data_IF_630686110982
#
_entry.id   IF_630686110982
#
_cell.length_a   1.000
_cell.length_b   1.000
_cell.length_c   1.000
_cell.angle_alpha   90.00
_cell.angle_beta   90.00
_cell.angle_gamma   90.00
#
_symmetry.space_group_name_H-M   'P 1'
#
loop_
_entity.id
_entity.type
_entity.pdbx_description
1 polymer ?
#
# COMPACT_ATOMS: atom_id res chain seq x y z
N UNK A 1 9.72 -1.22 28.57
CA UNK A 1 8.75 -0.74 27.84
C UNK A 1 7.69 -0.18 28.70
N UNK A 2 6.99 0.51 28.81
CA UNK A 2 5.36 0.91 29.02
C UNK A 2 4.43 0.31 28.24
N UNK A 3 3.47 -0.40 29.25
CA UNK A 3 2.47 -1.57 28.99
C UNK A 3 1.53 -0.57 27.75
N UNK A 4 1.02 0.78 27.45
CA UNK A 4 0.24 1.24 26.96
C UNK A 4 1.16 1.79 25.59
N UNK A 5 2.55 1.63 25.70
CA UNK A 5 3.64 1.80 24.18
C UNK A 5 3.18 0.30 23.60
N UNK A 6 3.48 -0.66 24.62
CA UNK A 6 4.07 -1.83 24.11
C UNK A 6 2.28 -2.71 23.20
N UNK A 7 1.02 -2.58 24.33
CA UNK A 7 -0.56 -2.09 23.63
C UNK A 7 -0.38 -1.83 22.02
N UNK A 8 0.03 -0.19 22.20
CA UNK A 8 -0.07 0.74 20.96
C UNK A 8 0.73 -0.16 19.82
N UNK A 9 1.67 -0.90 19.77
CA UNK A 9 2.84 -1.41 19.15
C UNK A 9 2.13 -2.74 18.48
N UNK A 10 0.97 -3.58 19.12
CA UNK A 10 0.85 -4.63 18.70
C UNK A 10 -0.49 -4.45 18.19
N UNK A 11 -1.37 -2.91 18.66
CA UNK A 11 -2.32 -2.57 17.62
C UNK A 11 -1.89 -2.14 16.53
N UNK A 12 -1.05 -1.73 16.22
CA UNK A 12 -0.33 -0.72 14.91
C UNK A 12 -0.28 -1.88 14.13
N UNK A 13 0.64 -2.42 14.42
CA UNK A 13 0.90 -3.78 13.58
C UNK A 13 -0.55 -4.98 13.02
N UNK A 14 -1.54 -5.08 13.77
CA UNK A 14 -2.37 -5.59 13.60
C UNK A 14 -3.49 -5.04 12.26
N UNK A 15 -3.80 -3.44 12.88
CA UNK A 15 -4.21 -2.61 11.73
C UNK A 15 -3.52 -2.15 10.57
N UNK A 16 -2.07 -2.73 10.30
CA UNK A 16 -1.56 -2.17 9.75
C UNK A 16 -1.03 -3.42 8.12
N UNK A 17 -0.91 -4.27 9.05
CA UNK A 17 -0.90 -5.41 8.55
C UNK A 17 -1.35 -6.39 7.81
N UNK A 18 -2.56 -5.93 7.20
CA UNK A 18 -4.09 -6.88 6.91
C UNK A 18 -3.61 -7.30 5.17
N UNK A 19 -4.44 -8.18 4.70
CA UNK A 19 -4.40 -8.86 3.66
C UNK A 19 -5.54 -8.35 2.97
N UNK A 20 -4.71 -7.94 1.24
CA UNK A 20 -5.36 -7.14 0.20
C UNK A 20 -5.13 -8.08 -1.08
N UNK A 21 -6.06 -7.73 -1.87
CA UNK A 21 -6.04 -8.70 -3.27
C UNK A 21 -5.40 -7.09 -4.15
N UNK A 22 -4.49 -7.54 -5.14
CA UNK A 22 -3.69 -6.69 -6.27
C UNK A 22 -3.56 -5.32 -5.45
N UNK A 23 -3.81 -4.29 -6.20
CA UNK A 23 -3.55 -2.92 -6.04
C UNK A 23 -4.59 -2.58 -4.88
N UNK A 24 -4.75 -1.80 -4.12
CA UNK A 24 -5.37 -1.12 -3.01
C UNK A 24 -6.28 -0.14 -3.48
N UNK A 25 -5.93 0.99 -3.93
CA UNK A 25 -6.59 2.01 -4.62
C UNK A 25 -7.96 1.34 -5.15
N UNK A 26 -7.80 1.07 -6.66
CA UNK A 26 -8.66 0.09 -7.22
C UNK A 26 -9.79 -0.91 -6.81
N UNK A 27 -9.21 -1.46 -5.37
CA UNK A 27 -9.99 -2.20 -4.60
C UNK A 27 -10.71 -1.60 -3.64
N UNK A 28 -10.09 -0.07 -3.28
CA UNK A 28 -10.93 0.78 -2.36
C UNK A 28 -11.97 1.39 -3.39
N UNK A 29 -12.08 1.29 -4.76
CA UNK A 29 -12.98 2.06 -5.24
C UNK A 29 -14.01 1.00 -5.80
N UNK A 30 -13.52 -0.48 -6.37
CA UNK A 30 -14.64 -1.51 -5.98
C UNK A 30 -15.63 -1.61 -5.02
N UNK A 31 -14.71 -1.51 -3.78
CA UNK A 31 -15.31 -1.72 -2.41
C UNK A 31 -16.67 -0.47 -2.42
N UNK A 32 -16.44 1.10 -2.61
CA UNK A 32 -16.90 1.91 -2.33
C UNK A 32 -18.11 1.41 -3.19
N UNK A 33 -17.74 1.08 -4.82
CA UNK A 33 -19.09 0.83 -5.57
C UNK A 33 -19.87 -0.41 -5.50
N UNK A 34 -19.43 -1.66 -4.50
CA UNK A 34 -20.00 -2.53 -4.36
C UNK A 34 -20.51 -2.56 -3.02
N UNK A 35 -20.14 -1.46 -2.20
CA UNK A 35 -21.46 -1.06 -1.11
C UNK A 35 -22.44 -0.37 -1.57
N UNK A 36 -22.06 0.95 -2.41
CA UNK A 36 -23.62 1.60 -2.77
C UNK A 36 -24.54 0.58 -3.65
N UNK A 37 -23.69 -0.69 -4.30
CA UNK A 37 -24.48 -1.50 -5.19
C UNK A 37 -25.78 -2.63 -3.42
N UNK A 38 -24.79 -2.53 -2.96
CA UNK A 38 -25.90 -3.66 -1.60
C UNK A 38 -26.87 -2.13 -1.30
N UNK A 39 -26.41 -1.18 -1.08
CA UNK A 39 -27.77 -0.27 -0.85
C UNK A 39 -28.69 0.26 -1.49
N UNK A 40 -28.76 -0.03 -2.98
CA UNK A 40 -30.00 -0.16 -3.89
C UNK A 40 -30.25 -1.87 -4.39
N UNK A 41 -29.67 -2.66 -3.49
CA UNK A 41 -29.90 -4.35 -3.69
C UNK A 41 -31.38 -4.05 -4.09
N UNK A 42 -32.17 -3.99 -3.54
CA UNK A 42 -33.85 -4.06 -3.25
C UNK A 42 -34.53 -3.51 -4.57
N UNK A 43 -33.88 -2.40 -5.04
CA UNK A 43 -34.31 -1.92 -5.89
C UNK A 43 -33.60 -2.05 -7.53
N UNK A 44 -32.32 -3.10 -7.50
CA UNK A 44 -31.60 -3.10 -8.70
C UNK A 44 -33.06 -4.05 -8.97
N UNK A 45 -33.02 -4.73 -11.13
CA UNK A 45 -34.51 -5.44 -11.41
C UNK A 45 -33.72 -6.31 -11.92
N UNK A 46 -33.57 -7.33 -12.05
CA UNK A 46 -33.55 -8.65 -12.45
C UNK A 46 -33.82 -8.85 -14.09
N UNK A 47 -33.36 -8.78 -14.99
CA UNK A 47 -34.05 -9.42 -16.14
C UNK A 47 -34.71 -10.91 -16.70
N UNK A 48 -35.40 -11.39 -17.67
CA UNK A 48 -35.92 -12.11 -17.59
C UNK A 48 -35.22 -13.84 -17.76
N UNK A 49 -33.38 -13.54 -17.69
CA UNK A 49 -32.74 -14.43 -17.47
C UNK A 49 -32.55 -14.81 -15.74
N UNK A 50 -33.11 -13.86 -15.05
CA UNK A 50 -32.33 -13.60 -13.60
C UNK A 50 -31.38 -12.63 -13.24
N UNK A 51 -30.71 -11.90 -14.28
CA UNK A 51 -29.44 -11.30 -13.99
C UNK A 51 -30.04 -9.55 -13.50
N UNK A 52 -28.90 -9.35 -12.68
CA UNK A 52 -29.07 -7.92 -12.67
C UNK A 52 -29.01 -7.15 -13.47
N UNK A 53 -30.11 -6.01 -14.08
CA UNK A 53 -30.29 -5.12 -15.32
C UNK A 53 -29.55 -3.76 -13.90
N UNK A 54 -29.11 -3.19 -14.86
CA UNK A 54 -28.62 -1.78 -14.73
C UNK A 54 -29.08 -0.46 -15.52
N UNK A 55 -29.99 0.11 -15.25
CA UNK A 55 -30.80 1.25 -15.81
C UNK A 55 -30.50 2.23 -15.46
N UNK A 56 -29.11 2.78 -14.83
CA UNK A 56 -28.75 4.33 -14.04
C UNK A 56 -27.21 4.51 -14.74
N UNK A 57 -26.33 4.81 -13.88
CA UNK A 57 -25.38 5.54 -14.17
C UNK A 57 -24.87 5.79 -13.03
N UNK A 58 -23.21 5.16 -12.80
CA UNK A 58 -22.21 5.47 -11.71
C UNK A 58 -20.98 6.80 -11.96
N UNK A 59 -21.36 7.79 -10.72
CA UNK A 59 -20.80 8.64 -11.13
C UNK A 59 -19.55 8.80 -10.22
N UNK A 60 -18.00 9.08 -10.23
CA UNK A 60 -16.91 8.84 -9.13
C UNK A 60 -16.26 10.05 -8.89
N UNK A 61 -16.46 10.74 -8.11
CA UNK A 61 -14.94 11.66 -7.73
C UNK A 61 -14.00 11.46 -6.75
N UNK A 62 -13.01 11.77 -7.64
CA UNK A 62 -11.76 11.08 -6.82
C UNK A 62 -10.92 11.80 -6.52
N UNK A 63 -9.91 11.64 -5.66
CA UNK A 63 -8.99 12.83 -5.37
C UNK A 63 -7.61 12.90 -6.25
N UNK A 64 -6.98 13.79 -6.66
CA UNK A 64 -5.68 13.90 -8.18
C UNK A 64 -4.62 12.01 -7.12
N UNK A 65 -4.43 12.06 -6.49
CA UNK A 65 -4.17 10.85 -5.87
C UNK A 65 -4.37 9.43 -6.15
N UNK A 66 -5.84 9.23 -6.02
CA UNK A 66 -6.89 8.04 -6.88
C UNK A 66 -6.42 8.04 -7.89
N UNK A 67 -6.88 9.24 -8.93
CA UNK A 67 -6.88 8.74 -10.09
C UNK A 67 -5.11 8.73 -10.53
N UNK A 68 -4.10 9.01 -10.29
CA UNK A 68 -3.33 8.75 -10.74
C UNK A 68 -2.41 7.52 -10.67
N UNK A 69 -3.14 6.72 -8.92
CA UNK A 69 -2.84 5.49 -8.70
C UNK A 69 -3.55 4.33 -9.45
N UNK A 70 -4.77 4.19 -9.83
CA UNK A 70 -5.82 3.68 -10.32
C UNK A 70 -5.51 3.84 -11.95
N UNK A 71 -5.59 4.58 -12.56
CA UNK A 71 -5.60 4.98 -14.09
C UNK A 71 -4.82 3.90 -15.25
N UNK A 72 -3.81 3.62 -15.24
CA UNK A 72 -3.11 2.48 -15.39
C UNK A 72 -2.94 1.11 -15.07
N UNK A 73 -3.54 1.00 -14.11
CA UNK A 73 -3.14 -0.47 -13.34
C UNK A 73 -4.43 -1.43 -13.38
N UNK A 74 -4.14 -2.57 -13.76
CA UNK A 74 -4.72 -3.75 -14.09
C UNK A 74 -5.58 -4.21 -12.96
N UNK A 75 -7.48 -4.37 -12.66
CA UNK A 75 -7.96 -4.87 -12.06
C UNK A 75 -7.27 -5.92 -11.67
N UNK A 76 -7.55 -6.44 -10.45
CA UNK A 76 -7.85 -7.74 -9.75
C UNK A 76 -9.05 -8.56 -10.26
N UNK A 77 -8.27 -9.52 -10.97
CA UNK A 77 -10.23 -10.65 -11.04
C UNK A 77 -10.68 -10.30 -12.18
N UNK A 78 -10.49 -8.97 -13.14
CA UNK A 78 -10.86 -8.49 -13.85
C UNK A 78 -10.76 -9.07 -15.44
N UNK A 79 -10.01 -10.07 -15.59
CA UNK A 79 -9.88 -10.65 -17.00
C UNK A 79 -8.32 -10.03 -17.34
N UNK A 80 -8.35 -8.58 -17.05
CA UNK A 80 -7.53 -7.95 -17.48
C UNK A 80 -7.41 -6.39 -17.66
N UNK A 81 -8.83 -6.00 -17.38
CA UNK A 81 -8.87 -4.59 -17.26
C UNK A 81 -8.77 -4.02 -16.64
N UNK A 82 -7.89 -2.39 -17.41
CA UNK A 82 -7.85 -1.36 -16.36
C UNK A 82 -8.04 -0.38 -16.28
N UNK A 83 -7.51 0.79 -15.11
CA UNK A 83 -8.46 2.30 -14.69
C UNK A 83 -9.96 2.09 -13.69
N UNK A 84 -10.42 3.36 -13.56
CA UNK A 84 -10.74 3.65 -12.79
C UNK A 84 -12.23 3.10 -12.95
N UNK A 85 -12.82 3.03 -13.72
CA UNK A 85 -14.31 2.85 -14.19
C UNK A 85 -14.12 1.40 -14.73
N UNK A 86 -13.21 0.62 -14.51
CA UNK A 86 -13.55 -0.83 -14.76
C UNK A 86 -13.75 -1.24 -13.18
N UNK A 87 -12.66 -0.55 -12.18
CA UNK A 87 -12.86 -0.74 -10.98
C UNK A 87 -13.91 -1.11 -10.33
N UNK A 88 -14.36 0.57 -10.78
CA UNK A 88 -16.09 0.67 -10.06
C UNK A 88 -17.03 -0.29 -10.82
N UNK A 89 -16.87 -0.02 -12.33
CA UNK A 89 -17.98 -0.98 -12.90
C UNK A 89 -18.17 -2.80 -12.29
N UNK A 90 -17.10 -3.20 -11.96
CA UNK A 90 -16.52 -4.34 -11.87
C UNK A 90 -16.87 -5.16 -10.14
N UNK A 91 -16.68 -3.69 -9.33
CA UNK A 91 -17.09 -3.44 -7.79
C UNK A 91 -18.95 -3.56 -7.51
N UNK A 92 -19.18 -2.41 -8.40
CA UNK A 92 -20.50 -2.44 -8.63
C UNK A 92 -21.34 -3.88 -9.28
N UNK A 93 -21.25 -4.61 -9.84
CA UNK A 93 -21.57 -5.83 -10.67
C UNK A 93 -21.18 -7.11 -9.82
N UNK A 94 -20.17 -7.49 -9.17
CA UNK A 94 -20.02 -8.38 -7.98
C UNK A 94 -19.10 -8.31 -7.23
N UNK A 95 -18.80 -7.57 -6.84
CA UNK A 95 -18.07 -6.90 -5.80
C UNK A 95 -18.74 -7.36 -4.28
N UNK A 96 -17.85 -8.41 -3.56
CA UNK A 96 -18.19 -8.94 -1.74
C UNK A 96 -18.19 -7.62 -0.95
N UNK A 97 -19.19 -6.32 -0.68
CA UNK A 97 -18.30 -5.43 0.04
C UNK A 97 -17.82 -6.19 1.74
N UNK A 98 -18.22 -6.66 2.34
CA UNK A 98 -18.23 -7.35 3.47
C UNK A 98 -16.87 -8.02 3.53
N UNK A 99 -15.78 -8.19 2.40
CA UNK A 99 -15.15 -8.63 1.86
C UNK A 99 -13.65 -7.35 2.27
N UNK A 100 -14.16 -6.32 2.19
CA UNK A 100 -13.46 -5.18 2.08
C UNK A 100 -12.20 -5.20 1.15
N UNK A 101 -10.92 -5.59 1.80
CA UNK A 101 -10.22 -5.05 0.59
C UNK A 101 -9.55 -6.13 -0.29
N UNK A 102 -10.82 -7.56 0.02
CA UNK A 102 -10.60 -8.66 -1.47
C UNK A 102 -12.25 -8.57 -2.19
N UNK A 103 -12.94 -7.07 -1.71
CA UNK A 103 -13.88 -7.11 -2.33
C UNK A 103 -13.79 -7.92 -3.79
N UNK A 104 -13.12 -8.11 -4.57
CA UNK A 104 -12.99 -8.54 -6.11
C UNK A 104 -12.70 -10.41 -5.39
N UNK A 105 -12.41 -11.16 -4.80
CA UNK A 105 -11.96 -11.99 -4.66
C UNK A 105 -12.55 -13.11 -5.73
N UNK A 106 -14.38 -13.47 -5.33
CA UNK A 106 -14.90 -14.26 -6.04
C UNK A 106 -15.65 -13.58 -7.62
N UNK A 107 -15.01 -12.52 -8.11
CA UNK A 107 -15.35 -12.52 -9.38
C UNK A 107 -15.29 -13.68 -10.51
N UNK A 108 -17.12 -13.79 -10.82
CA UNK A 108 -17.24 -14.56 -12.19
C UNK A 108 -16.91 -14.35 -13.80
N UNK A 109 -16.67 -14.99 -14.34
CA UNK A 109 -16.30 -14.97 -15.94
C UNK A 109 -17.87 -14.20 -16.37
N UNK A 110 -19.05 -14.21 -16.24
CA UNK A 110 -20.41 -13.56 -16.29
C UNK A 110 -20.12 -12.13 -15.71
N UNK A 111 -19.66 -11.79 -14.71
CA UNK A 111 -19.69 -10.52 -14.27
C UNK A 111 -18.63 -10.08 -15.20
N UNK A 112 -17.44 -10.71 -15.36
CA UNK A 112 -16.77 -9.81 -16.37
C UNK A 112 -17.07 -9.06 -17.34
N UNK A 113 -18.06 -10.48 -18.20
CA UNK A 113 -18.18 -10.26 -19.71
C UNK A 113 -19.80 -8.92 -19.08
N UNK A 114 -20.52 -8.83 -18.00
CA UNK A 114 -21.19 -7.66 -17.90
C UNK A 114 -21.02 -6.31 -17.83
N UNK A 115 -19.65 -6.59 -17.41
CA UNK A 115 -18.65 -5.10 -16.63
C UNK A 115 -18.32 -4.95 -18.05
N UNK A 116 -17.53 -5.61 -18.45
CA UNK A 116 -17.32 -4.98 -20.31
C UNK A 116 -18.19 -4.51 -20.92
N UNK A 117 -19.63 -5.15 -21.26
CA UNK A 117 -20.67 -4.44 -21.60
C UNK A 117 -21.05 -2.79 -20.98
N UNK A 118 -21.15 -2.78 -19.87
CA UNK A 118 -21.27 -2.01 -19.10
C UNK A 118 -20.36 -0.57 -19.84
N UNK A 119 -19.08 -0.81 -19.42
CA UNK A 119 -18.02 -0.03 -19.93
C UNK A 119 -18.13 0.19 -21.31
N UNK A 120 -18.68 -0.09 -22.22
CA UNK A 120 -18.82 0.29 -23.55
C UNK A 120 -20.10 1.43 -23.48
N UNK A 121 -20.85 1.18 -22.89
CA UNK A 121 -21.53 1.98 -22.81
C UNK A 121 -21.79 3.40 -22.05
N UNK A 122 -20.42 3.53 -21.60
CA UNK A 122 -19.84 4.74 -20.56
C UNK A 122 -20.69 5.00 -18.98
N UNK A 123 -21.22 3.71 -18.62
CA UNK A 123 -21.89 3.52 -17.64
C UNK A 123 -21.47 4.40 -16.42
N UNK A 124 -20.35 4.25 -16.20
CA UNK A 124 -18.81 5.03 -15.01
C UNK A 124 -18.35 5.82 -15.72
N UNK A 125 -18.55 7.42 -14.87
CA UNK A 125 -17.76 8.30 -14.99
C UNK A 125 -17.10 8.96 -14.01
N UNK A 126 -15.58 9.32 -13.67
CA UNK A 126 -14.83 9.72 -13.10
C UNK A 126 -14.06 10.85 -13.20
N UNK A 127 -14.71 12.06 -11.97
CA UNK A 127 -13.90 13.37 -12.25
C UNK A 127 -13.13 13.65 -10.91
N UNK A 128 -12.44 14.34 -11.29
CA UNK A 128 -11.45 14.79 -9.85
C UNK A 128 -11.94 15.80 -9.32
N UNK A 129 -11.82 15.13 -8.03
CA UNK A 129 -12.73 16.30 -6.73
C UNK A 129 -11.27 16.68 -5.90
N UNK A 130 -11.37 18.27 -5.84
CA UNK A 130 -10.34 19.35 -5.51
C UNK A 130 -10.34 19.82 -4.28
N UNK A 131 -9.18 19.49 -3.30
CA UNK A 131 -9.97 20.23 -1.82
C UNK A 131 -10.29 19.24 -0.94
N UNK A 132 -9.89 17.85 -1.15
CA UNK A 132 -10.25 17.09 -0.51
C UNK A 132 -9.13 16.27 0.48
N UNK A 133 -9.11 14.96 0.82
CA UNK A 133 -8.20 14.51 1.31
C UNK A 133 -7.26 13.96 0.25
N UNK A 134 -6.15 13.58 0.01
CA UNK A 134 -5.47 12.61 0.00
C UNK A 134 -5.76 11.22 -0.94
N UNK A 135 -6.14 10.39 -0.18
CA UNK A 135 -7.28 9.23 -0.30
C UNK A 135 -8.56 9.93 -0.44
N UNK A 136 -9.91 10.28 -1.24
CA UNK A 136 -11.10 10.45 -1.39
C UNK A 136 -11.00 9.86 -2.59
N UNK A 137 -12.40 9.27 -2.12
CA UNK A 137 -13.26 8.62 -3.30
C UNK A 137 -14.68 8.74 -2.52
N UNK A 138 -15.91 9.08 -3.83
CA UNK A 138 -16.94 9.16 -3.37
C UNK A 138 -17.72 8.63 -4.69
N UNK A 139 -18.08 7.72 -4.50
CA UNK A 139 -18.89 6.47 -5.47
C UNK A 139 -20.86 7.35 -4.96
N UNK A 140 -21.23 7.43 -6.53
CA UNK A 140 -22.63 7.60 -6.69
C UNK A 140 -23.37 7.04 -7.55
N UNK A 141 -24.03 6.13 -7.31
CA UNK A 141 -24.54 5.49 -7.83
C UNK A 141 -26.21 5.55 -8.39
N UNK A 142 -26.82 5.62 -9.32
CA UNK A 142 -28.27 5.62 -9.39
C UNK A 142 -29.06 4.63 -10.11
N UNK A 143 -29.86 4.26 -9.81
CA UNK A 143 -30.45 2.66 -10.41
C UNK A 143 -32.02 3.65 -10.24
N UNK A 144 -32.59 2.99 -11.52
CA UNK A 144 -34.56 3.19 -11.64
C UNK A 144 -34.52 4.25 -10.56
N UNK A 145 -34.33 5.42 -10.66
CA UNK A 145 -34.59 6.85 -9.60
C UNK A 145 -33.87 6.57 -8.59
N UNK A 146 -33.75 5.56 -7.74
CA UNK A 146 -32.82 5.90 -6.55
C UNK A 146 -31.29 5.88 -6.83
N UNK A 147 -30.72 6.40 -5.74
CA UNK A 147 -29.48 7.15 -5.32
C UNK A 147 -28.80 6.20 -4.31
N UNK A 148 -27.66 6.15 -4.43
CA UNK A 148 -26.81 5.73 -3.13
C UNK A 148 -25.16 6.47 -3.47
N UNK A 149 -24.80 6.82 -2.30
CA UNK A 149 -23.67 7.70 -2.04
C UNK A 149 -23.05 7.16 -0.96
N UNK A 150 -21.54 6.64 -1.38
CA UNK A 150 -20.68 5.75 -0.48
C UNK A 150 -19.49 7.31 -0.79
N UNK A 151 -18.64 7.37 0.54
CA UNK A 151 -17.39 8.45 1.04
C UNK A 151 -16.72 7.67 1.60
N UNK A 152 -15.49 7.21 1.02
CA UNK A 152 -14.16 6.43 1.83
C UNK A 152 -13.25 7.95 1.69
N UNK A 153 -12.57 8.11 3.24
CA UNK A 153 -11.42 8.85 3.28
C UNK A 153 -10.31 8.63 4.40
N UNK A 154 -9.01 8.85 4.00
CA UNK A 154 -7.82 8.74 4.83
C UNK A 154 -7.47 7.57 4.41
N UNK A 155 -8.33 6.15 4.34
CA UNK A 155 -7.89 5.00 4.58
C UNK A 155 -8.94 4.44 3.61
N UNK A 156 -8.46 3.50 2.94
CA UNK A 156 -8.75 2.56 1.62
C UNK A 156 -10.09 1.66 2.38
N UNK A 157 -10.21 0.96 3.80
CA UNK A 157 -11.66 0.89 4.00
C UNK A 157 -12.06 1.65 5.24
N UNK A 158 -12.35 3.00 5.36
CA UNK A 158 -12.79 4.00 5.58
C UNK A 158 -13.92 4.89 5.35
N UNK A 159 -15.03 3.96 5.60
CA UNK A 159 -16.42 4.41 4.79
C UNK A 159 -17.22 5.72 5.91
N UNK A 160 -17.31 6.82 5.47
CA UNK A 160 -17.08 7.84 6.25
C UNK A 160 -18.57 8.50 6.24
N UNK A 161 -19.16 7.74 5.05
CA UNK A 161 -20.50 8.55 4.65
C UNK A 161 -21.29 7.52 3.43
N UNK A 162 -22.40 7.06 4.00
CA UNK A 162 -23.42 6.12 3.24
C UNK A 162 -24.50 6.88 3.48
N UNK A 163 -25.23 7.51 2.03
CA UNK A 163 -26.28 7.92 1.57
C UNK A 163 -27.47 7.08 1.17
N UNK A 164 -28.89 6.63 1.26
CA UNK A 164 -29.70 6.52 0.23
C UNK A 164 -31.21 7.77 -0.09
N UNK A 165 -31.09 7.92 -1.40
CA UNK A 165 -31.81 8.89 -1.87
C UNK A 165 -31.43 10.58 -0.69
N UNK A 166 -32.48 10.56 0.18
CA UNK A 166 -32.15 11.88 1.33
C UNK A 166 -31.63 10.86 2.68
N UNK A 167 -31.95 9.85 2.48
CA UNK A 167 -31.28 9.04 4.10
C UNK A 167 -29.77 8.87 4.26
N UNK A 168 -29.11 9.54 5.60
CA UNK A 168 -28.24 9.30 6.09
C UNK A 168 -28.17 7.42 6.37
N UNK A 169 -27.30 6.75 6.32
CA UNK A 169 -27.27 4.89 6.39
C UNK A 169 -26.29 5.09 7.57
N UNK A 170 -25.21 5.61 7.38
CA UNK A 170 -24.41 5.80 8.11
C UNK A 170 -23.49 7.48 7.97
N UNK A 171 -23.15 7.89 9.20
CA UNK A 171 -22.02 9.57 9.01
C UNK A 171 -21.03 9.26 10.13
N UNK A 172 -19.42 9.12 9.87
CA UNK A 172 -18.93 9.07 11.14
C UNK A 172 -18.34 11.09 11.75
N UNK A 173 -18.88 10.66 12.46
CA UNK A 173 -18.13 12.07 13.72
C UNK A 173 -17.43 13.15 12.75
N UNK A 174 -17.50 14.01 12.68
CA UNK A 174 -16.40 15.15 12.03
C UNK A 174 -15.87 14.84 11.04
N UNK A 175 -16.69 13.90 9.56
CA UNK A 175 -16.56 14.09 8.24
C UNK A 175 -17.00 15.39 7.97
N UNK A 176 -17.88 16.10 7.89
CA UNK A 176 -17.97 17.17 7.58
C UNK A 176 -17.66 18.83 8.56
N UNK A 177 -16.94 18.24 10.01
CA UNK A 177 -16.12 19.37 10.37
C UNK A 177 -14.98 19.68 10.71
N UNK A 178 -13.91 21.18 10.10
CA UNK A 178 -13.01 21.07 10.20
C UNK A 178 -12.48 20.84 11.10
N UNK A 179 -11.28 20.12 11.21
CA UNK A 179 -10.53 19.63 12.35
C UNK A 179 -10.20 20.08 12.69
N UNK A 180 -10.51 20.55 14.04
CA UNK A 180 -9.95 21.54 15.31
C UNK A 180 -9.70 21.07 16.24
N UNK A 181 -9.36 19.15 16.42
CA UNK A 181 -8.32 18.75 17.10
C UNK A 181 -7.78 17.46 16.81
N UNK A 182 -6.53 17.64 16.68
CA UNK A 182 -5.81 16.06 16.32
C UNK A 182 -5.99 15.37 17.57
N UNK A 183 -7.13 14.07 17.48
CA UNK A 183 -6.86 13.03 18.13
C UNK A 183 -5.19 12.44 18.48
N UNK A 184 -4.25 12.27 19.08
CA UNK A 184 -3.37 11.78 19.33
C UNK A 184 -3.14 10.24 18.70
N UNK A 185 -2.70 9.99 17.56
CA UNK A 185 -2.78 9.13 17.18
C UNK A 185 -1.62 7.65 17.54
N UNK A 186 -1.69 6.73 17.64
CA UNK A 186 -1.02 5.52 18.23
C UNK A 186 0.37 5.81 17.68
N UNK A 187 1.06 5.82 16.31
CA UNK A 187 2.00 6.06 15.38
C UNK A 187 2.63 7.06 15.89
N UNK A 188 2.04 8.02 16.74
CA UNK A 188 2.86 9.33 17.45
C UNK A 188 3.77 8.71 18.22
N UNK A 189 3.73 7.51 18.84
CA UNK A 189 4.60 6.69 19.22
C UNK A 189 5.85 6.02 19.48
N UNK A 190 5.73 5.87 18.16
CA UNK A 190 6.46 4.85 17.20
C UNK A 190 8.20 5.78 17.26
N UNK A 191 9.34 5.46 17.45
CA UNK A 191 10.62 5.92 17.54
C UNK A 191 11.21 4.16 17.38
N UNK A 192 12.57 4.52 17.20
CA UNK A 192 13.56 3.30 16.50
C UNK A 192 13.91 2.84 17.63
N UNK A 193 14.47 3.55 19.12
CA UNK A 193 14.62 2.86 20.03
C UNK A 193 13.46 2.21 20.80
N UNK A 194 11.95 2.38 20.84
CA UNK A 194 11.34 1.63 21.47
C UNK A 194 10.84 0.69 20.44
N UNK A 195 11.21 0.87 19.27
CA UNK A 195 11.13 -0.76 18.19
C UNK A 195 11.56 -1.42 18.48
N UNK A 196 13.32 -1.20 18.49
CA UNK A 196 13.79 -2.67 19.31
C UNK A 196 13.66 -3.05 20.48
N UNK A 197 13.21 -2.21 21.22
CA UNK A 197 12.92 -2.82 22.43
C UNK A 197 11.71 -3.53 22.32
N UNK A 198 10.72 -3.12 21.95
CA UNK A 198 9.65 -4.20 21.34
C UNK A 198 10.00 -5.32 21.00
N UNK A 199 10.11 -5.34 19.75
CA UNK A 199 11.01 -6.43 18.90
C UNK A 199 11.87 -7.15 19.93
N UNK A 200 12.61 -7.06 20.62
CA UNK A 200 13.05 -8.12 21.61
C UNK A 200 12.13 -9.06 22.67
N UNK A 201 11.33 -7.90 23.56
CA UNK A 201 10.29 -8.33 24.42
C UNK A 201 9.03 -9.03 23.85
N UNK A 202 8.19 -8.60 22.48
CA UNK A 202 6.91 -8.75 22.43
C UNK A 202 7.08 -10.30 22.47
N UNK A 203 5.88 -11.01 22.79
CA UNK A 203 5.38 -12.47 22.88
C UNK A 203 4.83 -12.77 21.48
N UNK A 204 5.78 -13.72 21.10
CA UNK A 204 6.02 -14.57 19.26
C UNK A 204 4.38 -14.52 19.31
N UNK A 205 3.45 -15.51 20.69
CA UNK A 205 2.21 -15.57 20.03
C UNK A 205 1.34 -14.61 20.07
N UNK A 206 1.79 -13.58 20.28
CA UNK A 206 0.83 -12.06 19.86
C UNK A 206 0.79 -11.52 18.48
N UNK A 207 2.17 -11.88 17.89
CA UNK A 207 2.21 -11.34 16.33
C UNK A 207 2.12 -12.57 15.24
N UNK A 208 2.50 -13.62 16.16
CA UNK A 208 2.46 -15.39 15.04
C UNK A 208 1.63 -14.97 13.93
N UNK A 209 0.42 -14.52 14.14
CA UNK A 209 -0.87 -14.98 13.53
C UNK A 209 -0.63 -13.34 12.49
N UNK A 210 -0.14 -12.50 12.53
CA UNK A 210 0.14 -11.52 11.86
C UNK A 210 1.30 -11.67 10.73
N UNK A 211 2.11 -11.88 11.81
CA UNK A 211 3.60 -11.81 11.05
C UNK A 211 3.03 -13.28 9.66
N UNK A 212 3.17 -14.59 10.63
CA UNK A 212 3.07 -15.89 9.78
C UNK A 212 2.65 -15.43 8.48
N UNK A 213 1.02 -15.16 8.53
CA UNK A 213 0.29 -14.38 7.21
C UNK A 213 0.72 -13.90 6.47
N UNK A 214 1.89 -12.85 6.81
CA UNK A 214 2.72 -11.83 6.19
C UNK A 214 3.79 -13.09 5.49
N UNK A 215 4.61 -13.57 6.07
CA UNK A 215 5.16 -14.25 5.01
C UNK A 215 4.74 -15.17 4.14
N UNK A 216 3.71 -15.97 4.79
CA UNK A 216 3.17 -16.93 3.90
C UNK A 216 2.60 -16.11 2.78
N UNK A 217 2.13 -14.67 2.67
CA UNK A 217 1.06 -14.83 1.49
C UNK A 217 2.24 -13.46 0.71
N UNK A 218 3.20 -13.10 1.15
CA UNK A 218 3.94 -12.63 0.47
C UNK A 218 4.75 -13.06 -0.34
N UNK A 219 5.31 -14.24 0.41
CA UNK A 219 6.58 -15.23 -0.71
C UNK A 219 5.77 -16.24 -1.37
N UNK A 220 4.47 -16.41 -1.35
CA UNK A 220 3.59 -16.93 -2.46
C UNK A 220 3.34 -16.28 -3.67
N UNK A 221 3.19 -15.02 -3.53
CA UNK A 221 2.75 -14.22 -4.60
C UNK A 221 4.52 -13.76 -5.11
N UNK A 222 5.31 -14.07 -4.35
CA UNK A 222 6.64 -13.53 -5.04
C UNK A 222 7.66 -14.64 -5.97
N UNK A 223 7.02 -16.54 -5.43
CA UNK A 223 7.34 -17.16 -6.00
C UNK A 223 6.54 -17.18 -7.13
N UNK A 224 5.36 -16.94 -7.12
CA UNK A 224 4.55 -16.58 -8.55
C UNK A 224 4.90 -15.83 -9.38
N UNK A 225 5.60 -14.82 -9.09
CA UNK A 225 5.87 -13.78 -9.70
C UNK A 225 7.52 -14.33 -10.42
N UNK A 226 8.47 -15.10 -9.92
CA UNK A 226 9.52 -15.63 -10.22
C UNK A 226 9.28 -16.82 -11.44
N UNK A 227 7.77 -17.39 -10.96
CA UNK A 227 7.61 -18.58 -11.77
C UNK A 227 7.50 -18.19 -13.19
N UNK A 228 6.32 -17.21 -12.98
CA UNK A 228 5.04 -16.74 -14.82
C UNK A 228 5.47 -15.26 -15.06
N UNK A 229 5.21 -15.27 -16.04
CA UNK A 229 5.29 -13.99 -16.64
C UNK A 229 4.46 -12.75 -16.27
N UNK A 230 5.01 -12.06 -15.56
CA UNK A 230 4.31 -11.03 -15.58
C UNK A 230 4.99 -9.38 -15.82
N UNK A 231 4.52 -8.52 -16.14
CA UNK A 231 4.95 -7.36 -16.74
C UNK A 231 6.62 -7.13 -17.12
N UNK A 232 7.13 -6.59 -16.87
CA UNK A 232 8.74 -6.28 -16.82
C UNK A 232 9.54 -7.08 -16.37
N UNK A 233 9.07 -8.42 -15.81
CA UNK A 233 9.77 -9.55 -14.76
C UNK A 233 11.26 -9.23 -14.67
N UNK A 234 11.03 -8.09 -13.83
CA UNK A 234 11.97 -7.37 -13.19
C UNK A 234 13.15 -8.46 -12.12
N UNK A 235 12.25 -8.73 -11.14
CA UNK A 235 13.10 -10.13 -10.51
C UNK A 235 13.46 -10.95 -11.07
N UNK A 236 13.16 -11.74 -12.17
CA UNK A 236 13.36 -12.87 -12.68
C UNK A 236 14.63 -12.07 -13.29
N UNK A 237 14.61 -11.03 -13.87
CA UNK A 237 16.00 -10.44 -14.96
C UNK A 237 16.74 -10.70 -13.91
N UNK A 238 16.65 -9.91 -12.78
CA UNK A 238 17.94 -9.49 -11.92
C UNK A 238 18.83 -10.97 -11.40
N UNK A 239 17.95 -12.22 -11.07
CA UNK A 239 18.40 -13.36 -10.85
C UNK A 239 19.30 -14.00 -12.15
N UNK A 240 18.61 -13.84 -13.09
CA UNK A 240 19.58 -14.00 -14.90
C UNK A 240 20.69 -13.44 -14.91
N UNK A 241 20.47 -12.04 -14.59
CA UNK A 241 21.73 -11.05 -14.91
C UNK A 241 23.33 -10.92 -13.98
N UNK A 242 22.41 -11.21 -12.40
CA UNK A 242 23.54 -10.68 -11.71
C UNK A 242 23.76 -12.12 -10.53
N UNK A 243 22.74 -13.43 -10.70
CA UNK A 243 22.97 -14.64 -10.07
C UNK A 243 22.20 -14.86 -8.90
N UNK A 244 22.25 -15.62 -8.08
CA UNK A 244 21.37 -15.80 -6.58
C UNK A 244 21.76 -15.12 -5.93
N UNK A 245 23.10 -14.75 -5.25
CA UNK A 245 23.26 -14.45 -4.09
C UNK A 245 22.03 -13.94 -3.34
N UNK A 246 22.22 -13.86 -2.28
CA UNK A 246 21.30 -13.33 -0.72
C UNK A 246 20.88 -11.59 -0.85
N UNK A 247 21.90 -10.67 -1.73
CA UNK A 247 21.74 -9.53 -2.01
C UNK A 247 20.33 -9.17 -3.45
N UNK A 248 20.63 -10.33 -4.07
CA UNK A 248 20.38 -10.54 -5.54
C UNK A 248 19.04 -11.01 -5.07
N UNK A 249 18.69 -11.93 -4.44
CA UNK A 249 17.18 -12.94 -4.32
C UNK A 249 16.67 -11.93 -3.54
N UNK A 250 17.40 -10.70 -2.70
CA UNK A 250 16.26 -9.75 -1.68
C UNK A 250 15.74 -9.00 -2.64
N UNK A 251 16.75 -8.13 -3.40
CA UNK A 251 15.78 -7.29 -4.79
C UNK A 251 15.11 -8.23 -5.70
N UNK A 252 15.64 -9.80 -5.99
CA UNK A 252 14.82 -10.22 -6.71
C UNK A 252 13.31 -10.33 -6.30
N UNK A 253 13.16 -10.94 -5.67
CA UNK A 253 11.79 -11.47 -4.73
C UNK A 253 11.06 -10.72 -3.96
N UNK A 254 11.40 -9.56 -4.08
CA UNK A 254 10.44 -8.19 -3.63
C UNK A 254 10.29 -7.57 -4.82
N UNK A 255 10.70 -7.44 -6.25
CA UNK A 255 10.28 -6.60 -7.57
C UNK A 255 9.78 -8.10 -7.74
N UNK A 256 9.96 -9.10 -7.84
CA UNK A 256 9.15 -10.32 -8.07
C UNK A 256 7.49 -10.01 -7.99
N UNK A 257 7.64 -10.32 -6.45
CA UNK A 257 6.06 -10.21 -5.87
C UNK A 257 5.19 -8.59 -6.16
N UNK A 258 6.11 -7.68 -6.85
CA UNK A 258 5.70 -6.39 -7.39
C UNK A 258 5.12 -6.78 -8.75
N UNK A 259 6.32 -7.47 -9.36
CA UNK A 259 5.99 -7.60 -10.99
C UNK A 259 4.16 -8.34 -10.87
N UNK A 260 3.93 -9.24 -10.29
CA UNK A 260 2.95 -10.26 -10.19
C UNK A 260 1.46 -9.41 -9.72
N UNK A 261 1.78 -8.40 -8.35
CA UNK A 261 0.73 -8.20 -8.16
C UNK A 261 0.42 -6.36 -9.16
N UNK A 262 1.27 -5.81 -10.17
CA UNK A 262 0.92 -4.64 -10.27
C UNK A 262 0.22 -5.25 -12.45
N UNK A 263 0.56 -6.43 -12.40
CA UNK A 263 0.35 -7.04 -12.96
C UNK A 263 -0.76 -8.05 -13.59
N UNK A 264 -1.86 -8.11 -12.40
CA UNK A 264 -3.19 -8.51 -12.47
C UNK A 264 -3.12 -9.79 -11.69
N UNK A 265 -2.50 -10.11 -10.94
CA UNK A 265 -1.92 -11.69 -10.11
C UNK A 265 -2.99 -11.56 -9.11
N UNK A 266 -3.99 -12.85 -9.28
CA UNK A 266 -5.34 -12.50 -8.18
C UNK A 266 -4.61 -13.10 -6.76
N UNK A 267 -3.37 -13.15 -6.29
CA UNK A 267 -2.77 -13.84 -4.99
C UNK A 267 -3.18 -12.83 -3.82
N UNK A 268 -3.48 -12.70 -2.96
CA UNK A 268 -3.40 -11.65 -1.82
C UNK A 268 -2.11 -11.39 -1.10
N UNK A 269 -1.70 -10.14 -1.03
CA UNK A 269 -0.72 -10.02 -0.09
C UNK A 269 -0.66 -9.40 1.67
N UNK A 270 -0.04 -9.13 2.18
CA UNK A 270 0.15 -8.50 3.58
C UNK A 270 0.22 -6.99 3.14
N UNK A 271 -0.07 -6.13 3.48
CA UNK A 271 0.05 -5.00 2.91
C UNK A 271 0.66 -3.96 4.19
N UNK A 272 1.81 -3.00 3.86
CA UNK A 272 2.18 -2.01 4.82
C UNK A 272 2.04 -0.58 4.94
N UNK A 273 1.32 0.29 5.91
CA UNK A 273 0.58 1.27 5.82
C UNK A 273 -0.03 1.53 4.33
N UNK A 274 -1.22 0.83 4.14
CA UNK A 274 -2.24 1.00 2.88
C UNK A 274 -1.35 0.09 1.21
N UNK A 275 -0.26 -0.40 1.48
CA UNK A 275 0.37 -0.53 0.12
C UNK A 275 1.04 -1.94 0.53
N UNK A 276 0.55 -2.96 -0.78
CA UNK A 276 0.91 -4.23 -1.04
C UNK A 276 2.69 -4.02 -1.68
N UNK A 277 2.96 -2.86 -2.27
CA UNK A 277 4.57 -3.36 -2.72
C UNK A 277 5.28 -3.14 -1.37
N UNK A 278 4.78 -1.87 -0.11
CA UNK A 278 5.72 -1.77 1.17
C UNK A 278 5.64 -3.14 1.34
N UNK A 279 4.61 -3.82 2.08
CA UNK A 279 4.21 -4.76 2.79
C UNK A 279 5.51 -6.09 2.06
N UNK A 280 5.44 -5.84 1.02
CA UNK A 280 6.78 -7.13 0.14
C UNK A 280 7.67 -6.58 0.30
N UNK A 281 7.89 -5.33 0.35
CA UNK A 281 9.43 -4.25 0.66
C UNK A 281 9.77 -4.57 2.16
N UNK A 282 8.90 -4.76 2.80
CA UNK A 282 9.24 -4.46 4.06
C UNK A 282 10.00 -6.38 4.53
N UNK A 283 8.93 -7.25 3.94
CA UNK A 283 9.09 -8.49 4.42
C UNK A 283 10.43 -8.91 3.84
N UNK A 284 9.93 -9.63 2.59
CA UNK A 284 10.89 -10.38 1.79
C UNK A 284 12.16 -10.38 1.59
N UNK A 285 12.82 -9.27 1.41
CA UNK A 285 14.35 -9.00 1.89
C UNK A 285 14.56 -9.74 3.42
N UNK A 286 14.41 -9.22 4.20
CA UNK A 286 14.16 -9.69 5.64
C UNK A 286 14.40 -11.38 5.55
N UNK A 287 13.16 -12.08 5.18
CA UNK A 287 12.88 -13.54 4.98
C UNK A 287 14.66 -13.96 4.63
N UNK A 288 14.59 -13.67 3.14
CA UNK A 288 16.02 -13.80 2.81
C UNK A 288 17.07 -14.00 3.02
N UNK A 289 17.61 -13.25 3.99
CA UNK A 289 18.18 -12.42 4.68
C UNK A 289 18.57 -13.73 5.81
N UNK A 290 17.19 -13.81 6.87
CA UNK A 290 16.75 -14.97 7.46
C UNK A 290 16.99 -16.20 7.34
N UNK A 291 16.62 -16.66 6.17
CA UNK A 291 16.80 -17.57 5.66
C UNK A 291 18.18 -17.94 5.02
N UNK A 292 19.26 -17.27 4.55
CA UNK A 292 20.58 -17.42 4.50
C UNK A 292 21.41 -17.73 6.05
N UNK A 293 21.10 -16.68 7.13
CA UNK A 293 21.95 -16.67 8.11
C UNK A 293 21.24 -18.34 9.03
N UNK A 294 20.16 -18.49 8.42
CA UNK A 294 19.68 -19.94 9.00
C UNK A 294 19.50 -19.66 10.71
N UNK A 295 18.82 -18.22 10.65
CA UNK A 295 18.06 -17.74 12.27
C UNK A 295 16.77 -18.75 12.13
N UNK A 296 16.69 -18.74 14.00
CA UNK A 296 15.03 -19.51 14.44
C UNK A 296 14.25 -18.31 13.61
N UNK A 297 12.88 -19.57 13.45
CA UNK A 297 11.66 -18.79 13.78
C UNK A 297 11.63 -17.48 13.88
N UNK A 298 11.63 -17.67 15.58
CA UNK A 298 11.36 -16.56 16.41
C UNK A 298 12.25 -15.06 15.92
N UNK A 299 13.31 -15.74 15.96
CA UNK A 299 14.70 -14.30 15.58
C UNK A 299 13.92 -13.82 14.20
N UNK A 300 13.58 -14.47 13.46
CA UNK A 300 12.65 -13.95 11.89
C UNK A 300 11.56 -13.05 12.00
N UNK A 301 10.62 -13.20 12.73
CA UNK A 301 9.70 -12.46 13.69
C UNK A 301 9.66 -11.41 13.96
N UNK A 302 10.75 -11.41 14.99
CA UNK A 302 11.32 -10.36 15.65
C UNK A 302 11.90 -9.17 14.54
N UNK A 303 12.94 -10.07 14.06
CA UNK A 303 13.01 -8.96 12.42
C UNK A 303 12.30 -8.18 11.69
N UNK A 304 10.91 -9.05 10.96
CA UNK A 304 9.68 -8.45 10.71
C UNK A 304 9.05 -7.83 11.53
N UNK A 305 9.23 -7.71 12.49
CA UNK A 305 8.41 -6.35 13.41
C UNK A 305 9.46 -5.69 13.47
N UNK A 306 10.27 -5.32 13.48
CA UNK A 306 11.73 -4.42 13.40
C UNK A 306 11.08 -3.68 12.00
N UNK A 307 10.97 -4.22 10.95
CA UNK A 307 11.19 -4.30 9.34
C UNK A 307 9.85 -3.09 9.55
N UNK A 308 8.87 -4.04 10.03
CA UNK A 308 7.54 -3.24 9.63
C UNK A 308 6.90 -1.77 10.16
N UNK A 309 7.91 -1.68 11.57
CA UNK A 309 7.20 -0.52 12.32
C UNK A 309 8.35 0.58 12.23
N UNK A 310 9.59 0.08 11.40
CA UNK A 310 10.39 1.27 11.27
C UNK A 310 9.85 2.04 9.92
N UNK A 311 9.45 0.93 8.80
CA UNK A 311 8.54 1.55 8.02
C UNK A 311 7.16 2.32 8.01
N UNK A 312 6.80 2.13 9.15
CA UNK A 312 5.32 2.42 9.89
C UNK A 312 6.02 3.99 10.23
N UNK A 313 6.59 3.61 11.21
CA UNK A 313 7.39 5.07 11.87
C UNK A 313 7.24 6.28 10.47
N UNK A 314 8.16 5.90 9.48
CA UNK A 314 8.50 6.89 8.13
C UNK A 314 7.11 7.52 7.85
N UNK A 315 6.18 6.54 7.78
CA UNK A 315 5.32 6.72 6.60
C UNK A 315 4.28 7.78 7.66
N UNK A 316 4.37 7.73 9.10
CA UNK A 316 3.58 8.57 9.93
C UNK A 316 3.89 9.97 9.24
N UNK A 317 5.09 10.94 8.69
CA UNK A 317 5.77 11.93 8.80
C UNK A 317 5.59 11.99 7.36
N UNK A 318 5.43 10.91 6.11
CA UNK A 318 5.00 11.22 5.04
C UNK A 318 3.88 11.21 4.30
N UNK A 319 3.04 10.78 5.10
CA UNK A 319 1.43 10.48 5.06
C UNK A 319 1.29 9.33 4.23
N UNK A 320 -0.22 8.76 3.93
CA UNK A 320 -0.49 7.77 3.83
C UNK A 320 0.04 7.93 1.96
N UNK A 321 -0.81 8.54 0.98
CA UNK A 321 -0.19 9.32 -0.66
C UNK A 321 0.27 10.02 -0.49
N UNK A 322 1.40 10.00 -1.50
CA UNK A 322 2.34 11.44 -1.19
C UNK A 322 3.35 10.86 -3.15
N UNK A 323 3.74 11.93 -3.55
CA UNK A 323 4.49 11.95 -4.48
C UNK A 323 6.08 11.12 -4.10
N UNK A 324 6.64 11.00 -2.91
CA UNK A 324 7.44 9.68 -2.21
C UNK A 324 7.14 8.39 -2.67
N UNK A 325 7.79 8.05 -2.96
CA UNK A 325 7.42 6.36 -3.32
C UNK A 325 7.67 5.71 -1.77
N UNK A 326 6.86 4.95 -1.38
CA UNK A 326 6.71 4.25 -0.03
C UNK A 326 7.49 3.15 -0.09
N UNK A 327 8.62 2.33 -1.26
CA UNK A 327 9.41 1.60 -0.83
C UNK A 327 10.64 2.01 -1.05
N UNK A 328 10.88 3.40 -0.72
CA UNK A 328 12.00 3.91 -0.01
C UNK A 328 11.87 3.55 1.90
N UNK A 329 10.56 3.68 2.43
CA UNK A 329 10.31 3.46 3.60
C UNK A 329 10.28 2.25 4.37
N UNK A 330 9.77 1.58 3.03
CA UNK A 330 9.75 0.23 3.26
C UNK A 330 11.17 -0.77 3.16
N UNK A 331 11.76 -0.21 2.62
CA UNK A 331 13.46 -0.67 1.95
C UNK A 331 13.84 -0.42 3.15
N UNK A 332 14.00 0.84 3.41
CA UNK A 332 15.29 1.46 4.69
C UNK A 332 14.44 0.60 5.79
N UNK A 333 13.32 0.35 6.74
CA UNK A 333 12.72 -1.11 7.30
C UNK A 333 13.14 -2.27 7.14
N UNK A 334 13.70 -2.31 5.70
CA UNK A 334 14.05 -3.83 5.38
C UNK A 334 15.65 -4.09 6.34
N UNK A 335 16.24 -3.17 5.71
CA UNK A 335 17.65 -2.52 5.97
C UNK A 335 17.99 -2.60 7.45
N UNK A 336 17.26 -1.99 8.28
CA UNK A 336 16.96 -1.61 9.91
C UNK A 336 16.69 -3.31 10.11
N UNK A 337 15.96 -3.99 9.68
CA UNK A 337 15.68 -5.36 10.50
C UNK A 337 17.20 -6.17 10.13
N UNK A 338 17.87 -5.89 8.64
CA UNK A 338 18.97 -6.60 8.25
C UNK A 338 20.13 -6.22 9.06
N UNK A 339 20.64 -5.39 9.04
CA UNK A 339 21.19 -4.70 10.52
C UNK A 339 21.31 -5.56 12.03
N UNK A 340 20.00 -5.59 12.80
CA UNK A 340 19.43 -6.30 13.63
C UNK A 340 19.81 -7.84 13.68
N UNK A 341 19.33 -8.59 12.61
CA UNK A 341 19.55 -9.97 12.29
C UNK A 341 21.32 -10.30 12.41
N UNK A 342 21.39 -9.43 11.91
CA UNK A 342 23.43 -9.02 12.01
C UNK A 342 23.81 -8.90 13.34
N UNK A 343 23.17 -8.80 14.48
CA UNK A 343 23.66 -8.26 15.63
C UNK A 343 23.62 -6.83 15.93
N UNK A 344 23.44 -5.94 15.18
CA UNK A 344 23.00 -4.51 15.35
C UNK A 344 22.49 -4.14 16.01
N UNK A 345 23.12 -3.20 16.92
CA UNK A 345 22.17 -2.43 18.11
C UNK A 345 21.50 -0.95 17.63
N UNK A 346 21.13 -0.29 18.21
CA UNK A 346 20.52 0.57 18.11
C UNK A 346 21.59 1.62 17.57
N UNK A 347 22.67 1.66 18.08
CA UNK A 347 23.69 2.57 17.38
C UNK A 347 23.97 2.01 15.70
N UNK A 348 23.99 0.59 15.85
CA UNK A 348 24.27 0.39 14.02
C UNK A 348 22.93 0.58 13.17
N UNK A 349 21.78 0.39 13.65
CA UNK A 349 20.65 0.35 13.14
C UNK A 349 20.46 1.54 13.20
N UNK A 350 20.47 3.14 13.68
CA UNK A 350 20.67 4.05 13.13
C UNK A 350 21.51 4.50 12.23
N UNK A 351 22.19 4.16 12.17
CA UNK A 351 23.51 4.32 11.17
C UNK A 351 23.12 3.77 9.87
N UNK A 352 22.58 2.00 9.78
CA UNK A 352 22.12 2.20 8.41
C UNK A 352 20.54 2.75 7.67
N UNK A 353 19.89 3.27 9.09
CA UNK A 353 18.91 4.27 8.48
C UNK A 353 19.23 5.25 8.11
N UNK A 354 20.13 6.05 8.27
CA UNK A 354 20.67 7.33 8.01
C UNK A 354 20.88 6.96 7.10
N UNK A 355 22.54 6.10 6.59
CA UNK A 355 22.66 5.66 5.12
C UNK A 355 21.74 5.55 4.38
N UNK A 356 20.63 4.80 4.72
CA UNK A 356 19.52 4.45 3.32
C UNK A 356 18.55 5.63 2.92
N UNK A 357 19.00 6.36 3.90
CA UNK A 357 17.88 7.68 3.93
C UNK A 357 18.89 8.75 2.65
N UNK A 358 19.94 8.80 3.17
CA UNK A 358 20.59 9.67 2.74
C UNK A 358 21.09 9.46 1.27
N UNK A 359 21.30 8.03 1.09
CA UNK A 359 21.17 7.94 -0.28
C UNK A 359 19.96 7.47 -1.33
N UNK A 360 18.93 7.33 -0.68
CA UNK A 360 17.67 7.37 -1.41
C UNK A 360 16.50 8.09 -0.64
N UNK A 361 16.83 9.77 -0.59
CA UNK A 361 16.13 10.73 -0.39
C UNK A 361 14.67 10.69 -0.89
N UNK A 362 14.39 9.89 -1.67
CA UNK A 362 13.19 10.07 -2.44
C UNK A 362 13.39 9.52 -3.92
N UNK A 363 12.39 8.38 -4.34
CA UNK A 363 11.78 7.99 -5.22
C UNK A 363 10.70 8.76 -5.80
N UNK A 364 10.81 9.16 -6.45
CA UNK A 364 8.89 9.94 -7.55
C UNK A 364 8.00 8.71 -7.66
N UNK A 365 6.91 8.92 -7.12
CA UNK A 365 5.44 8.01 -6.95
C UNK A 365 4.81 8.93 -8.39
N UNK A 366 4.93 8.08 -9.32
CA UNK A 366 3.69 8.57 -10.92
C UNK A 366 2.99 7.33 -10.78
N UNK A 367 2.19 6.78 -9.59
CA UNK A 367 1.14 6.06 -9.42
C UNK A 367 1.72 4.30 -9.50
N UNK A 368 0.55 3.35 -9.31
CA UNK A 368 0.95 2.31 -9.66
C UNK A 368 0.67 1.62 -10.90
N UNK A 369 1.86 0.38 -11.36
CA UNK A 369 2.06 -0.02 -12.20
C UNK A 369 3.34 -0.93 -12.40
N UNK A 370 4.13 -1.42 -13.93
CA UNK A 370 5.03 -2.21 -13.53
C UNK A 370 6.03 -1.99 -13.38
N UNK A 371 6.52 -0.32 -13.16
CA UNK A 371 7.61 -0.30 -13.00
C UNK A 371 8.31 0.26 -11.51
N UNK A 372 6.99 -0.22 -10.75
CA UNK A 372 7.03 -0.40 -9.21
C UNK A 372 8.25 -1.62 -8.65
N UNK A 373 8.42 -2.57 -9.67
CA UNK A 373 9.08 -3.41 -9.31
C UNK A 373 10.54 -3.39 -9.70
N UNK A 374 11.02 -2.62 -10.20
CA UNK A 374 12.01 -2.02 -10.66
C UNK A 374 12.48 -0.59 -9.75
N UNK A 375 11.84 0.08 -8.92
CA UNK A 375 11.87 1.37 -7.76
C UNK A 375 11.79 0.41 -6.57
N UNK A 376 11.13 -0.80 -5.88
CA UNK A 376 11.63 -1.71 -5.17
C UNK A 376 12.99 -2.56 -5.41
N UNK A 377 13.07 -2.89 -6.30
CA UNK A 377 14.68 -3.40 -6.71
C UNK A 377 15.91 -2.30 -6.06
N UNK A 378 15.44 -0.83 -6.71
CA UNK A 378 16.71 0.09 -6.24
C UNK A 378 16.61 0.69 -5.19
N UNK A 379 15.43 0.29 -4.31
CA UNK A 379 15.29 1.23 -3.03
C UNK A 379 15.67 0.12 -1.91
N UNK A 380 15.52 -1.19 -2.15
CA UNK A 380 15.99 -2.54 -1.25
C UNK A 380 17.77 -3.10 -1.41
N UNK A 381 18.31 -2.48 -2.91
CA UNK A 381 20.09 -1.91 -2.87
C UNK A 381 20.13 -1.07 -2.18
N UNK A 382 19.54 -0.16 -2.40
CA UNK A 382 20.10 1.37 -1.27
C UNK A 382 20.17 0.77 0.38
N UNK A 383 19.18 -0.15 0.56
CA UNK A 383 18.99 -0.65 1.79
C UNK A 383 19.84 -1.43 2.06
N UNK A 384 20.58 -2.18 1.41
CA UNK A 384 21.24 -3.38 1.55
C UNK A 384 22.92 -2.67 1.21
N UNK A 385 22.93 -1.60 0.66
CA UNK A 385 24.39 -0.59 0.66
C UNK A 385 24.41 0.10 1.61
N UNK A 386 23.31 0.64 2.21
CA UNK A 386 23.44 1.11 3.69
C UNK A 386 23.83 0.28 4.94
N UNK A 387 23.04 -0.67 5.27
CA UNK A 387 23.79 -2.03 5.96
C UNK A 387 25.19 -2.46 5.48
N UNK A 388 25.61 -2.55 3.89
CA UNK A 388 26.98 -2.85 3.85
C UNK A 388 28.34 -1.60 4.45
N UNK A 389 27.86 -0.63 4.49
CA UNK A 389 28.76 0.71 4.90
C UNK A 389 28.51 0.71 6.32
N UNK A 390 28.03 0.26 7.01
CA UNK A 390 27.51 0.58 8.52
C UNK A 390 28.40 -0.95 9.17
N UNK A 391 28.29 -1.66 8.40
CA UNK A 391 29.09 -2.62 8.87
C UNK A 391 30.51 -2.51 8.35
N UNK A 392 31.25 -1.76 7.94
CA UNK A 392 32.14 -1.22 7.58
C UNK A 392 32.96 0.28 8.71
N UNK A 393 31.69 0.38 9.34
CA UNK A 393 32.15 1.45 10.46
C UNK A 393 31.62 3.11 9.35
N UNK A 394 31.29 3.02 8.53
CA UNK A 394 30.96 4.11 7.73
C UNK A 394 29.53 4.64 8.25
N UNK A 395 29.20 5.79 8.30
CA UNK A 395 27.90 6.71 8.29
C UNK A 395 28.05 8.24 7.56
N UNK A 396 27.20 8.22 6.61
CA UNK A 396 26.86 9.83 6.42
C UNK A 396 26.81 10.57 7.33
N UNK A 397 27.04 12.04 7.61
CA UNK A 397 27.38 12.65 9.02
C UNK A 397 26.37 14.17 9.15
N UNK A 398 26.31 14.37 10.04
CA UNK A 398 25.46 15.32 9.94
C UNK A 398 25.43 16.77 9.59
N UNK A 399 24.55 17.24 8.84
CA UNK A 399 24.90 18.46 8.12
C UNK A 399 25.01 17.99 6.17
N UNK A 400 25.59 16.56 6.21
CA UNK A 400 25.64 16.23 4.64
C UNK A 400 24.05 16.10 4.09
N UNK A 401 23.62 17.35 3.36
CA UNK A 401 22.25 17.25 2.75
C UNK A 401 21.13 17.48 4.06
N UNK A 402 20.16 16.45 3.75
CA UNK A 402 19.31 16.07 4.73
C UNK A 402 19.54 15.01 6.07
N UNK A 403 20.56 15.14 6.25
CA UNK A 403 21.07 14.28 7.54
C UNK A 403 21.42 14.89 8.98
N UNK A 404 20.88 14.69 10.02
CA UNK A 404 21.12 15.20 11.13
C UNK A 404 21.74 14.47 12.27
N UNK A 405 21.70 15.14 13.36
CA UNK A 405 22.29 14.24 14.52
C UNK A 405 22.40 13.11 15.15
N UNK A 406 20.58 12.48 15.06
CA UNK A 406 20.53 11.73 15.60
C UNK A 406 19.10 11.02 14.00
N UNK A 407 18.56 9.70 14.31
CA UNK A 407 18.26 9.24 13.31
C UNK A 407 16.67 9.74 12.94
N UNK A 408 15.97 10.37 14.09
CA UNK A 408 14.81 10.28 14.71
C UNK A 408 14.41 11.62 13.70
N UNK A 409 15.76 12.98 13.73
CA UNK A 409 15.62 14.17 13.21
C UNK A 409 15.44 13.56 11.41
N UNK A 410 16.60 12.94 11.17
CA UNK A 410 17.08 12.50 9.47
C UNK A 410 15.88 11.76 9.25
N UNK A 411 14.66 10.74 10.27
CA UNK A 411 13.52 10.57 9.03
C UNK A 411 12.59 11.62 9.24
N UNK A 412 12.04 12.68 10.17
CA UNK A 412 11.68 13.70 10.27
C UNK A 412 11.59 14.56 8.89
N UNK A 413 12.99 15.00 8.15
CA UNK A 413 13.27 16.01 7.20
C UNK A 413 12.74 14.93 6.51
N UNK A 414 13.39 14.05 6.15
CA UNK A 414 13.13 12.93 5.02
C UNK A 414 11.36 12.89 4.93
N UNK A 415 10.24 12.75 5.87
CA UNK A 415 8.99 12.54 6.08
C UNK A 415 8.86 14.04 5.72
N UNK A 416 9.38 15.07 5.56
CA UNK A 416 8.75 16.52 5.60
C UNK A 416 9.04 17.04 3.74
N UNK A 417 10.15 16.76 3.35
CA UNK A 417 9.90 16.34 2.12
C UNK A 417 9.33 15.72 1.55
N UNK A 418 9.06 14.42 1.33
CA UNK A 418 7.74 13.80 0.95
C UNK A 418 6.19 14.41 1.01
N UNK A 419 5.85 14.86 2.52
CA UNK A 419 5.02 15.39 2.63
C UNK A 419 4.59 16.80 2.35
N UNK A 420 5.36 17.53 2.67
CA UNK A 420 5.43 18.87 2.18
C UNK A 420 6.20 19.61 1.30
N UNK A 421 7.29 19.09 0.58
CA UNK A 421 8.24 18.97 -0.46
C UNK A 421 7.45 19.09 -1.72
N UNK A 422 7.33 17.51 -1.90
CA UNK A 422 6.53 17.03 -3.47
C UNK A 422 5.10 17.08 -3.58
N UNK A 423 4.69 18.09 -2.49
CA UNK A 423 3.08 18.26 -2.76
C UNK A 423 3.13 18.63 -4.62
N UNK A 424 3.31 19.93 -4.45
CA UNK A 424 3.46 20.23 -6.32
C UNK A 424 3.92 19.26 -7.48
N UNK A 425 4.73 18.48 -6.63
CA UNK A 425 5.06 17.69 -7.67
C UNK A 425 4.25 16.62 -7.99
N UNK A 426 3.56 16.50 -6.61
CA UNK A 426 2.07 15.25 -6.99
C UNK A 426 1.25 15.96 -7.74
N UNK A 427 0.96 16.74 -7.60
CA UNK A 427 -0.01 17.57 -9.10
C UNK A 427 0.66 17.99 -10.26
N UNK A 428 1.74 17.92 -10.38
CA UNK A 428 2.38 18.19 -11.66
C UNK A 428 2.43 16.41 -12.43
N UNK A 429 3.03 15.87 -11.58
CA UNK A 429 2.58 14.43 -12.04
C UNK A 429 0.40 14.01 -12.58
N UNK A 430 0.17 14.31 -11.70
CA UNK A 430 -1.47 13.65 -12.02
C UNK A 430 -1.71 14.92 -13.67
N UNK A 431 -1.19 16.28 -13.09
CA UNK A 431 -1.36 17.27 -14.69
C UNK A 431 -0.71 16.15 -15.94
N UNK A 432 -0.14 16.36 -15.99
CA UNK A 432 1.18 15.30 -16.81
C UNK A 432 0.41 13.84 -17.49
N UNK A 433 -0.07 13.01 -16.63
CA UNK A 433 -1.17 11.81 -16.76
C UNK A 433 -2.05 11.86 -17.09
N UNK A 434 -2.77 13.41 -16.99
CA UNK A 434 -4.53 13.19 -17.17
C UNK A 434 -4.11 14.25 -19.02
N UNK A 435 -3.17 14.70 -19.29
CA UNK A 435 -2.88 15.64 -20.10
C UNK A 435 -3.45 17.10 -20.29
N UNK A 436 -3.64 17.68 -18.91
CA UNK A 436 -4.02 18.65 -18.85
C UNK A 436 -3.49 19.98 -19.06
N UNK A 437 -1.76 20.02 -18.58
CA UNK A 437 -0.60 20.34 -19.58
C UNK A 437 0.42 19.87 -20.59
N UNK A 438 0.42 20.74 -21.69
CA UNK A 438 1.41 19.92 -22.67
C UNK A 438 2.68 20.94 -21.85
N UNK A 439 3.67 20.15 -21.99
CA UNK A 439 5.13 20.87 -21.52
C UNK A 439 6.01 21.34 -22.43
#
# INVERSE_FOLDING_TARGET
MEKKVYESYLEILREELVPALGCTEPIAIAYATATAASVLEKVIKTDDDGNKKYDGYLNLYCSGNIIKNVKSVTVPNSGGMRGIEAAAVLGMVGGQAERKLEVLEGITEAERIRTAKLLETQFCTCYLEEGVENLYIRAELTQNGHRAVVVIENKHTNIVLIKKDDEILLEKKGFQQKKTEKKQDKRDLLNVADILEFAEIVDIKEIEAVIGRQIAMNTAISEEGLRNHYGAEVGRTLLRAYGDDVKVRARAKAAAGSDARMNGCSMPVVINSGSGNQGMTCSLPVIEYARELKVPKEKMYRALVVSNLVAIHQKTYIGSLSAYCGAVSAACGAGAAISWLNGGDYNAISKTITNALANTSGIVCDGAKSSCAAKIASAVDAAIMAYALEDADHCFQAGEGLVRDNVEDTIRNMGYVGRVGMKDTDVTILNLMINQKKV
#
